data_IF_716455009475
#
_entry.id   IF_716455009475
#
_cell.length_a   1.000
_cell.length_b   1.000
_cell.length_c   1.000
_cell.angle_alpha   90.00
_cell.angle_beta   90.00
_cell.angle_gamma   90.00
#
_symmetry.space_group_name_H-M   'P 1'
#
loop_
_entity.id
_entity.type
_entity.pdbx_description
1 polymer ?
#
# COMPACT_ATOMS: atom_id res chain seq x y z
N UNK A 1 13.42 15.17 -11.73
CA UNK A 1 14.40 14.12 -11.35
C UNK A 1 14.11 13.72 -9.73
N UNK A 2 13.59 12.76 -8.78
CA UNK A 2 13.35 12.47 -7.68
C UNK A 2 14.67 11.62 -7.38
N UNK A 3 15.97 11.96 -6.59
CA UNK A 3 16.76 11.59 -5.53
C UNK A 3 17.01 10.86 -4.53
N UNK A 4 15.81 10.51 -4.01
CA UNK A 4 15.50 10.60 -2.87
C UNK A 4 14.78 8.71 -2.32
N UNK A 5 14.61 8.20 -3.01
CA UNK A 5 14.29 7.10 -2.80
C UNK A 5 14.83 5.82 -3.04
N UNK A 6 16.61 6.15 -3.13
CA UNK A 6 17.71 5.03 -3.47
C UNK A 6 18.11 3.89 -2.45
N UNK A 7 17.79 4.44 -1.17
CA UNK A 7 18.40 3.23 -0.34
C UNK A 7 16.91 2.37 0.60
N UNK A 8 15.51 2.25 0.16
CA UNK A 8 14.94 1.27 0.52
C UNK A 8 13.92 0.39 -0.17
N UNK A 9 14.44 0.69 -1.40
CA UNK A 9 14.07 0.04 -3.29
C UNK A 9 12.12 0.22 -2.73
N UNK A 10 12.04 1.46 -2.57
CA UNK A 10 10.26 1.69 -2.13
C UNK A 10 10.27 2.48 -3.51
N UNK A 11 9.40 1.97 -4.67
CA UNK A 11 9.39 2.86 -6.19
C UNK A 11 8.27 3.84 -4.77
N UNK A 12 8.34 5.29 -5.22
CA UNK A 12 6.86 5.79 -4.76
C UNK A 12 6.18 6.07 -6.13
N UNK A 13 4.64 6.55 -5.43
CA UNK A 13 3.98 6.64 -6.59
C UNK A 13 4.74 7.61 -7.95
N UNK A 14 3.83 7.10 -9.20
CA UNK A 14 3.94 8.33 -10.19
C UNK A 14 4.15 10.24 -9.97
N UNK A 15 2.57 9.94 -9.28
CA UNK A 15 2.50 11.22 -8.81
C UNK A 15 2.25 11.19 -7.55
N UNK A 16 2.09 12.35 -7.33
CA UNK A 16 2.30 13.04 -5.61
C UNK A 16 0.55 12.78 -5.26
N UNK A 17 0.23 12.26 -4.34
CA UNK A 17 -1.03 11.66 -4.06
C UNK A 17 -1.29 12.49 -2.64
N UNK A 18 -1.99 13.28 -2.21
CA UNK A 18 -2.82 13.77 -0.85
C UNK A 18 -4.31 13.21 -0.44
N UNK A 19 -4.02 13.63 0.80
CA UNK A 19 -5.58 13.57 1.47
C UNK A 19 -6.07 14.64 1.56
N UNK A 20 -7.02 15.22 1.27
CA UNK A 20 -7.89 16.69 1.00
C UNK A 20 -7.95 17.09 2.72
N UNK A 21 -8.39 16.14 3.80
CA UNK A 21 -8.49 16.13 5.13
C UNK A 21 -7.05 16.47 5.61
N UNK A 22 -6.18 15.75 5.46
CA UNK A 22 -4.97 16.19 5.95
C UNK A 22 -4.15 17.14 5.58
N UNK A 23 -4.34 17.98 4.18
CA UNK A 23 -4.15 18.99 3.42
C UNK A 23 -4.95 20.25 4.47
N UNK A 24 -6.06 20.21 4.06
CA UNK A 24 -7.06 21.29 5.16
C UNK A 24 -6.62 21.26 6.50
N UNK A 25 -6.08 20.04 7.21
CA UNK A 25 -5.48 20.39 8.87
C UNK A 25 -4.08 21.01 8.94
N UNK A 26 -3.48 20.78 7.97
CA UNK A 26 -1.70 20.99 8.00
C UNK A 26 -2.13 22.64 7.30
N UNK A 27 -3.22 22.72 6.74
CA UNK A 27 -2.96 24.54 6.22
C UNK A 27 -3.52 25.21 7.49
N UNK A 28 -4.62 24.51 7.68
CA UNK A 28 -4.94 25.35 9.33
C UNK A 28 -4.21 25.46 10.43
N UNK A 29 -3.10 24.45 10.74
CA UNK A 29 -2.25 24.26 11.71
C UNK A 29 -1.01 25.13 11.40
N UNK A 30 -0.31 24.98 10.55
CA UNK A 30 0.93 25.04 9.72
C UNK A 30 1.20 25.97 8.84
N UNK A 31 -0.14 26.59 8.08
CA UNK A 31 0.17 27.24 7.00
C UNK A 31 0.33 26.96 5.75
N UNK A 32 1.02 25.44 5.92
CA UNK A 32 0.99 24.90 4.38
C UNK A 32 0.76 23.38 4.90
N UNK A 33 0.51 23.11 3.51
CA UNK A 33 0.20 20.96 3.74
C UNK A 33 1.41 20.25 3.32
N UNK A 34 1.56 19.72 3.94
CA UNK A 34 3.07 18.90 4.18
C UNK A 34 2.07 16.93 3.22
N UNK A 35 3.45 16.59 2.26
CA UNK A 35 3.37 15.40 1.53
C UNK A 35 3.70 14.53 2.81
N UNK A 36 2.83 13.69 2.94
CA UNK A 36 2.69 12.61 3.80
C UNK A 36 3.44 11.19 3.11
N UNK A 37 4.48 10.72 3.83
CA UNK A 37 5.45 9.58 2.77
C UNK A 37 4.28 8.05 2.63
N UNK A 38 3.60 7.95 3.24
CA UNK A 38 2.62 6.95 3.40
C UNK A 38 1.55 6.72 1.91
N UNK A 39 0.98 8.26 1.62
CA UNK A 39 0.35 8.63 0.82
C UNK A 39 1.04 8.15 -0.84
N UNK A 40 2.12 8.33 -0.49
CA UNK A 40 3.53 7.94 -1.73
C UNK A 40 3.65 6.64 -1.99
N UNK A 41 3.22 5.99 -1.40
CA UNK A 41 3.58 4.51 -1.41
C UNK A 41 2.82 3.17 -2.09
N UNK A 42 2.92 3.17 -3.58
CA UNK A 42 2.36 2.15 -4.20
C UNK A 42 1.38 1.22 -3.60
N UNK A 43 0.45 1.00 -4.69
CA UNK A 43 -0.56 0.52 -3.64
C UNK A 43 -1.88 1.19 -2.44
N UNK A 44 -0.89 2.24 -2.07
CA UNK A 44 -1.65 3.03 -1.04
C UNK A 44 -2.69 3.73 -1.35
N UNK A 45 -3.91 3.73 -1.86
CA UNK A 45 -5.34 4.62 -2.59
C UNK A 45 -6.04 5.41 -1.46
N UNK A 46 -6.13 4.84 -0.19
CA UNK A 46 -6.80 5.06 1.18
C UNK A 46 -5.83 6.02 2.08
N UNK A 47 -6.12 7.45 2.54
CA UNK A 47 -5.58 7.74 3.45
C UNK A 47 -5.83 7.13 4.80
N UNK A 48 -4.48 6.27 5.68
CA UNK A 48 -4.84 5.61 6.94
C UNK A 48 -5.83 6.66 8.08
N UNK A 49 -5.30 7.75 7.98
CA UNK A 49 -5.62 8.16 9.35
C UNK A 49 -7.53 8.61 9.05
N UNK A 50 -7.81 9.42 7.86
CA UNK A 50 -9.48 9.75 7.06
C UNK A 50 -10.00 8.80 6.87
N UNK A 51 -9.78 7.82 6.49
CA UNK A 51 -10.62 6.65 5.23
C UNK A 51 -11.09 6.80 4.09
N UNK A 52 -10.08 8.07 3.25
CA UNK A 52 -10.70 8.89 2.09
C UNK A 52 -9.68 8.34 1.02
N UNK A 53 -10.55 8.63 -0.05
CA UNK A 53 -9.46 7.65 -1.27
C UNK A 53 -8.06 9.27 -1.55
N UNK A 54 -7.06 8.68 -1.59
CA UNK A 54 -5.87 9.73 -1.52
C UNK A 54 -6.13 10.30 -3.73
N UNK A 55 -6.14 11.67 -3.64
CA UNK A 55 -6.29 12.45 -4.93
C UNK A 55 -5.00 12.66 -5.42
N UNK A 56 -5.12 12.56 -6.62
CA UNK A 56 -3.52 12.70 -7.53
C UNK A 56 -3.93 14.07 -8.99
N UNK A 57 -5.23 14.26 -9.31
CA UNK A 57 -5.47 15.02 -9.87
C UNK A 57 -6.42 16.09 -9.45
N UNK A 58 -6.37 17.44 -10.49
CA UNK A 58 -7.05 18.12 -10.23
C UNK A 58 -8.48 17.73 -10.59
N UNK A 59 -9.69 18.40 -9.89
CA UNK A 59 -11.12 18.09 -10.48
C UNK A 59 -11.76 18.55 -11.82
N UNK A 60 -10.92 20.08 -12.49
CA UNK A 60 -11.73 20.81 -13.49
C UNK A 60 -10.73 20.21 -14.44
N UNK A 61 -9.58 19.95 -14.49
CA UNK A 61 -8.46 19.81 -16.01
C UNK A 61 -8.13 18.79 -15.97
N UNK A 62 -8.36 17.73 -15.12
CA UNK A 62 -7.12 16.45 -14.29
C UNK A 62 -5.58 16.52 -14.82
N UNK A 63 -5.01 17.51 -14.70
CA UNK A 63 -3.85 17.77 -14.41
C UNK A 63 -3.44 17.27 -13.45
N UNK A 64 -2.30 16.19 -13.35
CA UNK A 64 -1.72 15.61 -12.51
C UNK A 64 -1.51 17.09 -11.04
N UNK A 65 -0.93 16.16 -9.91
CA UNK A 65 -1.12 17.00 -8.63
C UNK A 65 0.35 17.01 -8.88
N UNK A 66 1.27 18.12 -9.51
CA UNK A 66 2.29 18.34 -10.59
C UNK A 66 3.14 19.09 -8.71
N UNK A 67 4.46 19.10 -8.16
CA UNK A 67 5.05 19.51 -7.40
C UNK A 67 6.14 20.35 -8.91
N UNK A 68 5.43 20.95 -9.99
CA UNK A 68 6.25 21.78 -10.83
C UNK A 68 6.83 22.64 -10.04
N UNK A 69 8.15 22.72 -9.94
CA UNK A 69 8.91 23.43 -9.33
C UNK A 69 9.80 23.19 -8.10
N UNK A 70 10.78 23.97 -7.38
CA UNK A 70 11.24 23.31 -6.18
C UNK A 70 10.38 24.02 -4.72
N UNK A 71 9.66 24.89 -5.42
CA UNK A 71 8.32 25.76 -3.83
C UNK A 71 7.17 25.61 -4.06
N UNK A 72 6.34 24.56 -4.84
CA UNK A 72 5.17 24.42 -5.10
C UNK A 72 4.74 23.73 -3.59
N UNK A 73 4.16 24.11 -2.47
CA UNK A 73 3.91 23.77 -1.65
C UNK A 73 1.95 23.14 -2.18
N UNK A 74 2.05 21.24 -1.30
CA UNK A 74 0.47 20.95 -1.43
C UNK A 74 -0.70 21.86 -0.81
N UNK A 75 -1.45 22.07 -1.55
CA UNK A 75 -2.42 22.84 -1.11
C UNK A 75 -2.84 24.34 -2.00
N UNK A 76 -1.85 24.24 -2.97
CA UNK A 76 -2.07 25.58 -3.85
C UNK A 76 -3.03 24.90 -5.14
N UNK A 77 -3.78 25.69 -5.63
CA UNK A 77 -4.45 26.07 -6.89
C UNK A 77 -3.90 24.71 -7.66
N UNK A 78 -4.47 24.40 -8.69
CA UNK A 78 -3.75 23.66 -9.92
C UNK A 78 -2.84 24.09 -10.54
N UNK A 79 -2.16 23.89 -11.33
CA UNK A 79 -1.11 24.95 -12.18
C UNK A 79 -1.81 24.90 -13.59
N UNK A 80 -2.43 24.55 -14.28
CA UNK A 80 -3.42 24.50 -15.26
C UNK A 80 -4.39 25.29 -15.27
N UNK A 81 -5.12 25.20 -14.13
CA UNK A 81 -6.57 25.77 -14.22
C UNK A 81 -6.72 26.66 -13.00
N UNK A 82 -5.95 27.03 -12.13
CA UNK A 82 -5.89 27.29 -10.61
C UNK A 82 -7.07 27.20 -9.57
N UNK A 83 -7.56 25.99 -9.97
CA UNK A 83 -9.08 25.45 -9.40
C UNK A 83 -8.06 24.33 -8.26
N UNK A 84 -8.68 25.07 -6.97
CA UNK A 84 -8.43 24.47 -5.71
C UNK A 84 -9.17 22.56 -5.43
N UNK A 85 -9.94 22.14 -5.95
CA UNK A 85 -10.82 20.91 -5.89
C UNK A 85 -9.70 20.04 -6.72
N UNK A 86 -9.99 18.34 -6.07
CA UNK A 86 -8.81 17.43 -6.03
C UNK A 86 -9.52 16.44 -6.49
N UNK A 87 -9.38 15.38 -7.14
CA UNK A 87 -10.19 14.30 -6.83
C UNK A 87 -8.66 12.84 -7.29
N UNK A 88 -9.81 11.55 -7.14
CA UNK A 88 -8.86 10.80 -7.33
C UNK A 88 -9.04 10.44 -9.03
N UNK A 89 -7.59 9.84 -9.89
CA UNK A 89 -7.76 9.66 -10.87
C UNK A 89 -8.16 7.57 -10.91
N UNK A 90 -8.41 7.09 -10.28
CA UNK A 90 -9.12 5.96 -10.05
C UNK A 90 -9.80 5.96 -8.82
N UNK A 91 -11.24 5.41 -8.75
CA UNK A 91 -11.73 5.20 -7.86
C UNK A 91 -11.62 3.64 -7.61
N UNK A 92 -11.08 3.32 -6.40
CA UNK A 92 -10.75 1.92 -5.91
C UNK A 92 -11.63 2.01 -4.62
N UNK A 93 -11.70 0.67 -4.87
CA UNK A 93 -12.85 0.00 -3.38
C UNK A 93 -11.96 0.02 -2.34
N UNK A 94 -11.90 0.21 -1.09
CA UNK A 94 -11.00 -0.01 -0.31
C UNK A 94 -11.41 -1.38 0.47
N UNK A 95 -10.39 -2.71 0.31
CA UNK A 95 -10.73 -4.10 0.59
C UNK A 95 -10.29 -4.00 1.96
N UNK A 96 -9.99 -5.33 2.88
CA UNK A 96 -10.33 -5.83 4.33
C UNK A 96 -8.65 -5.61 4.04
N UNK A 97 -7.88 -6.06 2.71
CA UNK A 97 -6.50 -6.32 2.44
C UNK A 97 -5.90 -4.92 2.52
N UNK A 98 -5.77 -4.09 1.58
CA UNK A 98 -5.65 -2.93 1.69
C UNK A 98 -5.65 -2.28 2.41
N UNK A 99 -6.68 -2.12 3.23
CA UNK A 99 -6.40 -1.73 4.57
C UNK A 99 -5.50 -2.01 5.52
N UNK A 100 -5.44 -3.57 6.04
CA UNK A 100 -4.31 -4.29 6.67
C UNK A 100 -3.17 -4.12 5.44
N UNK A 101 -2.91 -4.34 4.73
CA UNK A 101 -1.68 -3.45 4.04
C UNK A 101 -1.05 -1.82 4.71
N UNK A 102 -2.33 -0.92 4.60
CA UNK A 102 -1.59 0.61 4.73
C UNK A 102 -1.37 0.60 6.53
N UNK A 103 -2.18 -0.15 7.53
CA UNK A 103 -2.18 -0.27 8.23
C UNK A 103 -1.00 -0.71 8.95
N UNK A 104 -0.14 -2.10 8.42
CA UNK A 104 0.98 -2.21 8.45
C UNK A 104 2.11 -1.49 8.01
N UNK A 105 2.18 -0.99 6.92
CA UNK A 105 2.95 0.24 6.00
C UNK A 105 3.23 1.35 7.55
N UNK A 106 1.77 2.05 8.03
CA UNK A 106 1.61 2.92 8.95
C UNK A 106 2.95 2.01 10.16
N UNK A 107 2.59 0.97 10.73
CA UNK A 107 3.43 0.56 11.59
C UNK A 107 4.84 0.33 11.64
N UNK A 108 4.91 0.44 10.24
CA UNK A 108 6.23 -0.18 9.58
C UNK A 108 7.20 1.29 10.00
N UNK A 109 6.34 2.17 8.80
CA UNK A 109 7.14 3.74 8.98
C UNK A 109 6.91 4.51 10.01
N UNK A 110 6.07 4.08 10.90
CA UNK A 110 5.66 4.89 11.92
C UNK A 110 6.68 4.72 13.17
N UNK A 111 7.79 3.83 12.67
CA UNK A 111 9.19 3.82 13.80
C UNK A 111 8.59 3.28 14.98
N UNK A 112 7.52 2.85 15.32
CA UNK A 112 6.83 2.14 16.90
C UNK A 112 7.25 0.26 16.42
N UNK A 113 7.06 -0.52 15.40
CA UNK A 113 7.30 -1.65 15.79
C UNK A 113 7.93 -1.93 14.40
N UNK A 114 8.66 -1.16 13.99
CA UNK A 114 9.44 -2.08 12.72
C UNK A 114 10.25 -2.68 12.65
N UNK A 115 11.10 -3.00 13.83
CA UNK A 115 12.36 -4.07 14.31
C UNK A 115 11.32 -5.71 14.62
N UNK A 116 10.16 -5.07 15.13
CA UNK A 116 9.19 -6.62 15.70
C UNK A 116 8.87 -6.98 14.46
N UNK A 117 8.06 -6.68 13.15
CA UNK A 117 7.19 -7.17 12.33
C UNK A 117 7.96 -7.84 11.48
N UNK A 118 9.46 -7.61 10.83
CA UNK A 118 10.30 -8.31 10.07
C UNK A 118 11.02 -8.40 11.05
N UNK A 119 10.71 -9.06 12.09
CA UNK A 119 12.08 -10.17 12.80
C UNK A 119 11.72 -11.48 12.18
N UNK A 120 12.98 -12.34 12.39
CA UNK A 120 12.80 -13.68 12.25
C UNK A 120 12.12 -14.60 12.62
N UNK A 121 11.95 -14.32 13.96
CA UNK A 121 10.38 -14.86 14.62
C UNK A 121 9.29 -14.81 13.91
N UNK A 122 9.17 -13.63 13.34
CA UNK A 122 7.89 -13.14 12.94
C UNK A 122 7.54 -13.82 11.61
N UNK A 123 8.91 -14.20 10.81
CA UNK A 123 8.99 -14.95 9.12
C UNK A 123 8.98 -16.07 9.60
N UNK A 124 9.44 -16.78 10.80
CA UNK A 124 9.32 -18.54 11.08
C UNK A 124 8.06 -18.94 12.00
N UNK A 125 7.34 -17.97 11.97
CA UNK A 125 5.33 -18.16 12.76
C UNK A 125 4.92 -18.68 11.62
N UNK A 126 5.00 -17.34 10.40
CA UNK A 126 4.72 -17.05 9.00
C UNK A 126 5.39 -18.40 8.56
N UNK A 127 6.04 -19.06 8.73
CA UNK A 127 6.64 -20.37 8.42
C UNK A 127 5.66 -21.24 8.92
N UNK A 128 5.53 -21.41 9.87
CA UNK A 128 5.05 -22.74 10.38
C UNK A 128 3.45 -22.98 10.24
N UNK A 129 2.91 -21.34 10.19
CA UNK A 129 1.30 -21.63 9.99
C UNK A 129 1.27 -22.15 9.01
N UNK A 130 1.65 -21.94 7.95
CA UNK A 130 1.97 -22.28 6.31
C UNK A 130 2.54 -23.68 5.92
N UNK A 131 3.83 -24.12 6.92
CA UNK A 131 4.60 -25.62 6.36
C UNK A 131 3.45 -26.39 7.13
N UNK A 132 2.50 -25.80 7.95
CA UNK A 132 2.35 -26.83 9.27
C UNK A 132 1.05 -27.93 8.60
N UNK A 133 0.36 -26.93 7.79
CA UNK A 133 -0.91 -27.53 7.18
C UNK A 133 -0.41 -28.07 5.58
N UNK A 134 -0.56 -28.91 4.85
CA UNK A 134 -0.88 -29.32 3.38
C UNK A 134 -1.67 -28.55 2.56
N UNK A 135 -1.12 -27.27 2.43
CA UNK A 135 -2.05 -26.32 1.43
C UNK A 135 -1.20 -26.46 -0.04
N UNK A 136 -2.04 -26.58 -1.02
CA UNK A 136 -1.29 -26.59 -1.91
C UNK A 136 -0.68 -24.94 -2.48
N UNK A 137 -0.01 -25.08 -3.28
CA UNK A 137 0.37 -23.48 -3.49
C UNK A 137 -0.42 -22.62 -4.29
N UNK A 138 -0.87 -22.77 -5.17
CA UNK A 138 -2.18 -22.54 -5.59
C UNK A 138 -3.72 -22.52 -4.87
N UNK A 139 -3.78 -23.35 -3.67
CA UNK A 139 -4.86 -22.78 -2.81
C UNK A 139 -4.20 -21.47 -2.20
N UNK A 140 -2.91 -21.76 -1.70
CA UNK A 140 -2.31 -20.63 -1.17
C UNK A 140 -2.16 -19.23 -1.54
N UNK A 141 -2.31 -18.79 -2.76
CA UNK A 141 -2.36 -18.14 -3.99
C UNK A 141 -3.76 -17.68 -3.98
N UNK A 142 -4.49 -18.35 -4.39
CA UNK A 142 -5.97 -18.40 -4.48
C UNK A 142 -6.75 -17.60 -2.86
N UNK A 143 -6.69 -17.99 -1.96
CA UNK A 143 -6.90 -17.10 -0.92
C UNK A 143 -6.25 -15.96 -0.80
N UNK A 144 -4.64 -15.98 -1.34
CA UNK A 144 -4.49 -14.54 -1.45
C UNK A 144 -4.96 -13.42 -1.98
N UNK A 145 -5.47 -13.66 -3.04
CA UNK A 145 -6.25 -13.17 -4.13
C UNK A 145 -7.53 -13.00 -3.37
N UNK A 146 -8.42 -14.06 -2.91
CA UNK A 146 -9.82 -13.85 -2.32
C UNK A 146 -9.68 -12.17 -1.12
N UNK A 147 -8.62 -12.59 -0.36
CA UNK A 147 -8.65 -11.39 1.14
C UNK A 147 -8.35 -9.80 0.00
N UNK A 148 -7.54 -9.50 -0.70
CA UNK A 148 -7.62 -8.43 -1.72
C UNK A 148 -8.77 -8.38 -2.42
N UNK A 149 -9.53 -9.36 -2.83
CA UNK A 149 -10.99 -9.57 -3.50
C UNK A 149 -11.26 -9.25 -5.11
N UNK A 150 -9.78 -10.03 -5.72
CA UNK A 150 -9.24 -9.88 -6.31
C UNK A 150 -9.57 -11.46 -7.22
N UNK A 151 -9.85 -11.35 -8.75
CA UNK A 151 -9.66 -12.91 -8.94
C UNK A 151 -8.43 -13.27 -9.21
N UNK A 152 -7.74 -12.45 -10.07
CA UNK A 152 -6.67 -12.49 -11.18
C UNK A 152 -5.27 -12.27 -10.36
N UNK A 153 -3.56 -12.45 -10.16
CA UNK A 153 -2.62 -12.85 -10.03
C UNK A 153 -2.83 -10.94 -10.99
N UNK A 154 -2.79 -10.41 -11.81
CA UNK A 154 -3.17 -9.78 -12.74
C UNK A 154 -3.99 -8.10 -12.39
N UNK A 155 -4.98 -8.65 -11.64
CA UNK A 155 -5.84 -7.23 -10.58
C UNK A 155 -5.07 -7.06 -9.74
N UNK A 156 -4.40 -7.91 -9.16
CA UNK A 156 -3.39 -7.73 -7.93
C UNK A 156 -2.13 -6.79 -8.22
N UNK A 157 -1.78 -7.13 -8.92
CA UNK A 157 -0.52 -6.38 -10.16
C UNK A 157 -0.63 -5.08 -9.91
N UNK A 158 -2.10 -4.96 -10.34
CA UNK A 158 -2.39 -3.64 -11.00
C UNK A 158 -2.64 -2.89 -9.39
N UNK A 159 -3.19 -3.19 -8.66
CA UNK A 159 -3.76 -2.58 -7.36
C UNK A 159 -2.73 -2.82 -6.46
N UNK A 160 -1.54 -3.43 -6.55
CA UNK A 160 0.10 -2.78 -6.02
C UNK A 160 0.89 -2.26 -6.43
N UNK A 161 0.66 -1.72 -7.47
CA UNK A 161 1.73 -1.02 -9.13
C UNK A 161 2.49 -1.89 -8.94
N UNK A 162 2.71 -3.13 -9.86
CA UNK A 162 4.51 -3.79 -9.32
C UNK A 162 3.57 -5.01 -10.37
N UNK A 163 5.08 -5.53 -10.81
CA UNK A 163 4.77 -7.18 -11.47
C UNK A 163 5.27 -8.36 -10.84
N UNK A 164 3.95 -8.92 -10.99
CA UNK A 164 3.72 -10.46 -10.24
C UNK A 164 4.26 -11.49 -11.03
N UNK A 165 5.56 -12.26 -10.13
CA UNK A 165 5.56 -13.47 -11.26
C UNK A 165 5.36 -14.72 -10.42
N UNK A 166 4.10 -15.11 -10.87
CA UNK A 166 3.42 -16.47 -10.14
C UNK A 166 4.14 -17.20 -9.29
N UNK A 167 5.65 -17.87 -10.50
CA UNK A 167 6.07 -18.89 -10.12
C UNK A 167 7.32 -18.69 -9.04
N UNK A 168 7.94 -17.44 -9.27
CA UNK A 168 8.47 -16.61 -8.08
C UNK A 168 7.63 -16.21 -6.63
N UNK A 169 6.76 -16.48 -6.55
CA UNK A 169 5.40 -15.88 -5.72
C UNK A 169 5.02 -17.55 -4.18
N UNK A 170 4.94 -18.24 -5.46
CA UNK A 170 4.94 -19.72 -5.19
C UNK A 170 5.99 -20.27 -4.08
N UNK A 171 7.21 -19.77 -5.40
CA UNK A 171 8.52 -20.21 -4.38
C UNK A 171 8.72 -19.64 -3.45
N UNK A 172 8.44 -18.21 -2.95
CA UNK A 172 8.61 -17.54 -1.68
C UNK A 172 7.69 -18.37 -0.73
N UNK A 173 6.49 -18.16 -1.27
CA UNK A 173 5.42 -18.98 -0.14
C UNK A 173 5.71 -20.49 0.43
N UNK A 174 6.42 -20.95 -0.44
CA UNK A 174 7.09 -22.18 0.01
C UNK A 174 8.29 -22.09 0.98
N UNK A 175 8.48 -21.01 1.59
CA UNK A 175 9.64 -20.74 2.17
C UNK A 175 11.46 -20.44 1.45
N UNK A 176 11.27 -20.52 0.61
CA UNK A 176 12.43 -20.27 -0.31
C UNK A 176 12.61 -18.71 -0.44
N UNK A 177 14.02 -18.62 -0.10
CA UNK A 177 14.83 -16.59 0.25
C UNK A 177 14.67 -16.57 -1.69
N UNK A 178 13.49 -16.03 -2.17
CA UNK A 178 13.47 -15.20 -3.57
C UNK A 178 13.40 -13.67 -3.20
N UNK A 179 13.75 -13.06 -4.17
CA UNK A 179 13.88 -11.21 -4.09
C UNK A 179 12.51 -11.09 -4.39
N UNK A 180 11.43 -10.66 -3.92
CA UNK A 180 10.24 -10.27 -4.57
C UNK A 180 10.04 -8.94 -4.67
N UNK A 181 9.16 -8.20 -5.41
CA UNK A 181 9.25 -6.68 -5.12
C UNK A 181 8.59 -6.38 -3.78
N UNK A 182 9.05 -5.08 -3.37
CA UNK A 182 8.72 -4.98 -2.14
C UNK A 182 7.23 -4.43 -1.61
N UNK A 183 6.60 -4.12 -2.81
CA UNK A 183 4.62 -4.17 -2.58
C UNK A 183 4.61 -5.23 -2.16
N UNK A 184 4.64 -6.55 -3.02
CA UNK A 184 4.42 -7.67 -2.83
C UNK A 184 4.70 -8.56 -1.06
N UNK A 185 6.00 -7.92 -1.23
CA UNK A 185 6.70 -8.63 -0.03
C UNK A 185 5.94 -8.26 1.29
N UNK A 186 5.42 -6.67 1.30
CA UNK A 186 4.51 -6.05 2.94
C UNK A 186 3.21 -6.35 2.13
N UNK A 187 2.89 -6.73 1.21
CA UNK A 187 1.14 -7.50 0.91
C UNK A 187 1.90 -8.78 1.51
N UNK A 188 2.34 -9.64 1.56
CA UNK A 188 2.18 -10.87 2.18
C UNK A 188 3.12 -10.94 3.94
N UNK A 189 3.52 -9.85 4.05
CA UNK A 189 4.13 -9.54 5.57
C UNK A 189 2.58 -9.33 6.45
N UNK A 190 1.69 -8.29 5.45
CA UNK A 190 0.10 -7.99 5.95
C UNK A 190 -0.65 -9.31 6.14
N UNK A 191 -0.81 -9.91 5.19
CA UNK A 191 -1.60 -11.27 4.74
C UNK A 191 -1.34 -11.98 6.36
N UNK A 192 0.06 -12.29 6.37
CA UNK A 192 0.10 -13.23 7.59
C UNK A 192 0.24 -12.65 9.27
N UNK A 193 0.07 -11.42 8.88
CA UNK A 193 -0.11 -10.69 10.38
C UNK A 193 -1.81 -11.16 10.82
N UNK A 194 -2.24 -10.46 9.63
CA UNK A 194 -3.87 -10.87 9.88
C UNK A 194 -4.45 -12.11 10.22
N UNK A 195 -4.13 -13.43 10.06
CA UNK A 195 -4.08 -14.51 10.13
C UNK A 195 -3.59 -15.00 11.37
N UNK A 196 -2.37 -14.61 11.96
CA UNK A 196 -2.20 -14.96 12.95
C UNK A 196 -2.65 -14.40 14.29
N UNK A 197 -3.55 -13.19 13.85
CA UNK A 197 -4.09 -11.85 14.66
C UNK A 197 -5.64 -12.52 15.26
N UNK A 198 -6.10 -13.23 14.11
CA UNK A 198 -7.56 -14.24 14.32
C UNK A 198 -7.52 -15.37 13.86
N UNK A 199 -6.95 -16.25 14.41
CA UNK A 199 -7.03 -17.90 13.59
C UNK A 199 -8.22 -18.62 13.78
N UNK A 200 -9.37 -17.79 14.22
CA UNK A 200 -10.52 -18.80 14.28
C UNK A 200 -11.88 -18.14 13.01
N UNK A 201 -11.29 -16.86 13.29
CA UNK A 201 -12.25 -16.15 11.73
C UNK A 201 -12.35 -16.60 10.16
N UNK A 202 -10.99 -17.66 10.24
CA UNK A 202 -10.55 -18.76 8.90
C UNK A 202 -10.94 -19.83 8.85
N UNK A 203 -11.33 -20.51 10.43
CA UNK A 203 -12.36 -21.72 10.04
C UNK A 203 -13.82 -22.21 9.59
N UNK A 204 -14.20 -20.94 9.34
CA UNK A 204 -15.81 -20.66 8.76
C UNK A 204 -16.33 -20.32 7.74
N UNK A 205 -15.58 -20.03 6.37
CA UNK A 205 -15.76 -20.19 4.61
C UNK A 205 -15.76 -21.69 4.25
N UNK A 206 -17.10 -22.16 4.30
CA UNK A 206 -17.43 -23.73 4.19
C UNK A 206 -18.47 -22.75 2.84
#
# INVERSE_FOLDING_TARGET
MSIIASRCGVRMAPSPRICRFCTSSDLLNFGFAHLRVLHQVPGIHFCQHHGSALHDQCAHCHASIAIDGPWRLTGGGCSNCNGDETTASFAHNESPGSKSFSLLLQRILGGSESKQLLHAPTREQMRRIYIGKPHSPQQLLRQFLDWWRVETVDDLALILDTEINVDRTVTFLRGNIQPLPYPLLTALAAFTRHLASDPQGFAQTD
#
